data_IF_683334557489
#
_entry.id   IF_683334557489
#
_cell.length_a   1.000
_cell.length_b   1.000
_cell.length_c   1.000
_cell.angle_alpha   90.00
_cell.angle_beta   90.00
_cell.angle_gamma   90.00
#
_symmetry.space_group_name_H-M   'P 1'
#
loop_
_entity.id
_entity.type
_entity.pdbx_description
1 polymer ?
#
# COMPACT_ATOMS: atom_id res chain seq x y z
N UNK A 1 5.78 -22.19 5.20
CA UNK A 1 5.23 -21.22 5.71
C UNK A 1 6.25 -20.55 6.37
N UNK A 2 6.12 -18.94 5.17
CA UNK A 2 7.20 -18.19 5.81
C UNK A 2 7.23 -17.62 6.77
N UNK A 3 7.71 -17.15 7.83
CA UNK A 3 7.82 -15.97 8.79
C UNK A 3 8.03 -14.78 8.37
N UNK A 4 7.43 -13.51 8.67
CA UNK A 4 7.55 -12.06 8.51
C UNK A 4 8.18 -11.96 9.66
N UNK A 5 10.27 -11.27 9.66
CA UNK A 5 10.08 -10.63 11.22
C UNK A 5 10.00 -9.16 11.44
N UNK A 6 9.06 -8.98 10.63
CA UNK A 6 8.18 -7.58 11.28
C UNK A 6 6.75 -7.64 11.39
N UNK A 7 6.30 -6.47 11.90
CA UNK A 7 4.91 -6.32 12.23
C UNK A 7 4.04 -6.08 10.96
N UNK A 8 3.01 -6.56 10.64
CA UNK A 8 1.97 -6.70 9.43
C UNK A 8 0.51 -6.41 10.22
N UNK A 9 0.05 -5.05 9.76
CA UNK A 9 -1.19 -5.12 10.01
C UNK A 9 -2.21 -5.36 9.23
N UNK A 10 -3.50 -5.85 10.20
CA UNK A 10 -4.37 -6.28 9.50
C UNK A 10 -5.94 -4.97 9.60
N UNK A 11 -5.53 -4.11 8.33
CA UNK A 11 -6.02 -2.70 8.30
C UNK A 11 -7.92 -2.94 7.99
N UNK A 12 -8.33 -4.00 9.00
CA UNK A 12 -9.74 -4.19 8.83
C UNK A 12 -10.64 -2.60 8.64
N UNK A 13 -11.78 -2.74 7.55
CA UNK A 13 -12.55 -1.31 7.72
C UNK A 13 -11.24 -0.20 6.76
N UNK A 14 -9.98 -0.62 6.64
CA UNK A 14 -9.26 0.16 5.70
C UNK A 14 -9.15 1.72 6.66
N UNK A 15 -9.04 1.68 7.51
CA UNK A 15 -9.28 3.15 8.50
C UNK A 15 -7.86 3.48 8.22
N UNK A 16 -6.49 2.92 8.45
CA UNK A 16 -5.03 3.58 7.88
C UNK A 16 -4.88 3.72 6.41
N UNK A 17 -5.45 2.76 5.76
CA UNK A 17 -5.74 3.85 4.21
C UNK A 17 -6.01 4.73 4.21
N UNK A 18 -7.58 4.93 4.78
CA UNK A 18 -8.27 6.49 4.38
C UNK A 18 -7.10 7.37 5.23
N UNK A 19 -7.22 7.45 6.29
CA UNK A 19 -6.05 8.28 7.08
C UNK A 19 -5.28 8.75 6.20
N UNK A 20 -3.94 7.70 5.62
CA UNK A 20 -3.06 8.00 4.63
C UNK A 20 -3.20 8.25 3.31
N UNK A 21 -4.65 8.53 3.22
CA UNK A 21 -5.26 9.25 1.91
C UNK A 21 -4.87 8.09 0.31
N UNK A 22 -4.79 6.78 1.11
CA UNK A 22 -4.63 5.68 0.03
C UNK A 22 -6.14 4.62 -0.25
N UNK A 23 -6.99 4.84 0.03
CA UNK A 23 -8.16 4.24 0.12
C UNK A 23 -8.94 4.94 -1.58
N UNK A 24 -8.68 4.17 -2.10
CA UNK A 24 -9.88 4.78 -3.62
C UNK A 24 -11.02 3.97 -3.48
N UNK A 25 -11.86 4.06 -4.12
CA UNK A 25 -13.26 3.28 -4.53
C UNK A 25 -13.01 3.27 -6.31
N UNK A 26 -13.10 1.92 -6.48
CA UNK A 26 -12.61 1.39 -7.68
C UNK A 26 -14.26 2.11 -8.53
N UNK A 27 -14.01 2.69 -9.53
CA UNK A 27 -15.11 1.94 -11.22
C UNK A 27 -15.67 0.96 -10.69
N UNK A 28 -16.90 0.80 -11.22
CA UNK A 28 -17.44 -0.73 -11.15
C UNK A 28 -16.86 -1.33 -12.33
N UNK A 29 -16.53 -0.59 -13.30
CA UNK A 29 -16.09 -1.31 -14.46
C UNK A 29 -14.85 -2.29 -13.81
N UNK A 30 -14.12 -1.29 -13.52
CA UNK A 30 -12.70 -1.93 -13.00
C UNK A 30 -12.71 -2.96 -11.94
N UNK A 31 -13.47 -2.64 -11.00
CA UNK A 31 -14.13 -4.19 -10.11
C UNK A 31 -14.41 -5.44 -10.97
N UNK A 32 -14.95 -5.48 -12.34
CA UNK A 32 -15.41 -6.72 -13.09
C UNK A 32 -13.87 -6.95 -13.56
N UNK A 33 -12.97 -6.38 -13.88
CA UNK A 33 -11.55 -6.52 -14.23
C UNK A 33 -10.86 -7.06 -13.02
N UNK A 34 -10.67 -6.45 -12.35
CA UNK A 34 -10.30 -7.00 -11.13
C UNK A 34 -10.56 -8.30 -10.61
N UNK A 35 -11.85 -8.34 -10.90
CA UNK A 35 -12.82 -10.20 -10.41
C UNK A 35 -12.05 -11.19 -11.26
N UNK A 36 -12.17 -10.95 -12.38
CA UNK A 36 -11.53 -11.74 -13.62
C UNK A 36 -10.05 -11.61 -13.66
N UNK A 37 -9.22 -11.33 -13.38
CA UNK A 37 -7.93 -11.62 -13.15
C UNK A 37 -7.52 -11.98 -11.59
N UNK A 38 -7.79 -12.97 -11.06
CA UNK A 38 -6.56 -14.00 -10.08
C UNK A 38 -5.89 -13.04 -9.49
N UNK A 39 -4.77 -12.86 -10.30
CA UNK A 39 -3.25 -12.29 -10.00
C UNK A 39 -3.43 -10.94 -9.53
N UNK A 40 -4.06 -10.21 -9.73
CA UNK A 40 -3.86 -8.74 -9.88
C UNK A 40 -4.20 -7.88 -8.29
N UNK A 41 -5.40 -8.47 -7.72
CA UNK A 41 -6.43 -8.58 -6.76
C UNK A 41 -6.47 -9.99 -5.24
N UNK A 42 -5.34 -8.93 -4.24
CA UNK A 42 -5.53 -10.04 -3.61
C UNK A 42 -6.65 -11.50 -3.10
N UNK A 43 -6.47 -12.57 -3.51
CA UNK A 43 -7.60 -13.06 -3.17
C UNK A 43 -7.48 -13.99 -2.00
N UNK A 44 -8.05 -13.02 -0.65
CA UNK A 44 -8.91 -12.87 0.17
C UNK A 44 -10.51 -12.04 0.16
N UNK A 45 -10.92 -13.49 -0.51
CA UNK A 45 -12.58 -13.47 -0.33
C UNK A 45 -13.42 -12.08 -0.16
N UNK A 46 -13.96 -11.50 -1.20
CA UNK A 46 -14.27 -10.46 -1.22
C UNK A 46 -13.53 -9.25 -1.44
N UNK A 47 -13.68 -8.88 -2.67
CA UNK A 47 -12.38 -7.41 -2.72
C UNK A 47 -13.20 -6.48 -1.98
N UNK A 48 -12.25 -6.02 -1.03
CA UNK A 48 -12.15 -5.22 0.60
C UNK A 48 -12.34 -4.01 -0.76
N UNK A 49 -13.64 -3.31 -0.56
CA UNK A 49 -13.86 -1.75 -1.07
C UNK A 49 -13.60 -1.00 0.26
N UNK A 50 -12.84 -0.14 0.03
CA UNK A 50 -11.95 0.26 -0.77
C UNK A 50 -10.48 -0.33 -1.01
N UNK A 51 -10.09 -0.25 -2.27
CA UNK A 51 -8.66 -1.14 -2.54
C UNK A 51 -7.56 -0.06 -2.20
N UNK A 52 -6.47 -0.35 -1.71
CA UNK A 52 -5.12 0.47 -1.00
C UNK A 52 -4.47 0.72 -2.16
N UNK A 53 -4.02 1.92 -2.56
CA UNK A 53 -3.33 1.87 -3.27
C UNK A 53 -1.79 1.63 -2.51
N UNK A 54 -0.78 1.08 -3.54
CA UNK A 54 0.53 0.78 -3.02
C UNK A 54 1.06 1.60 -2.86
N UNK A 55 1.94 1.70 -1.75
CA UNK A 55 2.59 2.95 -1.02
C UNK A 55 3.59 2.57 -0.25
N UNK A 56 5.16 3.11 -0.08
CA UNK A 56 6.07 3.34 0.65
C UNK A 56 6.52 4.41 1.13
N UNK A 57 6.67 4.58 2.72
CA UNK A 57 6.96 5.04 3.10
C UNK A 57 8.08 5.58 4.24
N UNK A 58 8.87 6.67 4.56
CA UNK A 58 9.72 6.95 5.70
C UNK A 58 9.38 8.18 6.52
N UNK A 59 8.67 7.44 7.73
CA UNK A 59 8.10 8.10 8.74
C UNK A 59 8.98 8.76 9.76
N UNK A 60 9.30 9.91 10.16
CA UNK A 60 10.65 10.08 11.51
C UNK A 60 9.93 9.66 12.79
N UNK A 61 10.41 10.09 13.72
CA UNK A 61 10.45 9.95 14.73
C UNK A 61 9.04 10.53 15.51
N UNK A 62 8.93 11.75 14.62
CA UNK A 62 7.74 13.12 15.13
C UNK A 62 6.22 12.46 14.36
N UNK A 63 6.31 11.45 13.82
CA UNK A 63 5.01 11.01 12.92
C UNK A 63 5.06 11.41 11.54
N UNK A 64 6.01 12.46 11.21
CA UNK A 64 5.91 12.80 9.61
C UNK A 64 6.37 12.18 8.35
N UNK A 65 5.68 11.77 7.44
CA UNK A 65 5.91 11.72 6.19
C UNK A 65 6.99 12.33 5.45
N UNK A 66 8.23 11.85 5.63
CA UNK A 66 9.39 12.67 5.14
C UNK A 66 9.69 12.04 3.64
N UNK A 67 9.54 10.99 3.78
CA UNK A 67 9.21 10.64 1.77
C UNK A 67 8.43 9.59 1.54
N UNK A 68 7.65 9.52 0.49
CA UNK A 68 6.64 8.46 -0.06
C UNK A 68 7.07 7.78 -1.24
N UNK A 69 6.85 6.94 -0.97
CA UNK A 69 6.62 6.72 -2.85
C UNK A 69 5.31 6.12 -3.00
N UNK A 70 4.37 6.61 -4.74
CA UNK A 70 2.91 5.80 -4.65
C UNK A 70 3.21 5.71 -6.08
N UNK A 71 2.85 5.08 -7.02
CA UNK A 71 2.05 4.93 -8.39
C UNK A 71 0.81 4.20 -8.83
N UNK A 72 -0.01 4.13 -9.24
CA UNK A 72 -1.16 4.34 -9.85
C UNK A 72 -1.28 2.56 -10.65
N UNK A 73 0.37 2.32 -11.16
CA UNK A 73 0.65 1.45 -11.52
C UNK A 73 1.29 0.02 -10.60
N UNK A 74 0.23 -0.49 -10.27
CA UNK A 74 0.22 -1.56 -8.85
C UNK A 74 1.49 -2.63 -9.64
N UNK A 75 2.19 -2.80 -10.26
CA UNK A 75 3.67 -3.54 -10.94
C UNK A 75 4.78 -2.60 -10.28
N UNK A 76 4.34 -1.35 -10.09
CA UNK A 76 5.84 -0.76 -10.07
C UNK A 76 5.82 -0.84 -8.18
N UNK A 77 7.15 -0.54 -7.71
CA UNK A 77 7.37 -0.33 -6.57
C UNK A 77 8.67 0.65 -6.12
N UNK A 78 8.64 0.94 -4.84
CA UNK A 78 9.58 1.49 -4.49
C UNK A 78 10.49 1.25 -4.35
N UNK A 79 12.36 1.95 -5.14
CA UNK A 79 13.47 1.13 -5.54
C UNK A 79 14.06 1.20 -3.96
N UNK A 80 14.35 -0.20 -3.26
CA UNK A 80 14.85 0.23 -2.21
C UNK A 80 16.22 1.41 -1.98
N UNK A 81 17.01 1.56 -2.83
CA UNK A 81 17.97 2.28 -2.50
C UNK A 81 17.20 4.12 -2.16
N UNK A 82 16.30 4.81 -2.72
CA UNK A 82 15.55 5.52 -2.54
C UNK A 82 14.97 5.41 -0.94
N UNK A 83 14.46 4.46 -0.69
CA UNK A 83 14.23 4.23 0.64
C UNK A 83 15.21 4.39 1.91
N UNK A 84 15.77 4.25 1.48
CA UNK A 84 17.38 4.34 2.36
C UNK A 84 17.82 5.67 2.06
N UNK A 85 18.19 5.97 1.06
CA UNK A 85 18.55 7.69 1.14
C UNK A 85 17.63 8.45 1.62
N UNK A 86 16.42 8.44 1.68
CA UNK A 86 15.44 8.64 2.57
C UNK A 86 15.78 8.80 4.35
N UNK A 87 16.10 7.38 4.61
CA UNK A 87 16.33 7.36 5.92
C UNK A 87 17.36 7.85 6.38
N UNK A 88 18.90 7.74 5.40
CA UNK A 88 20.12 8.52 5.82
C UNK A 88 19.84 9.95 5.72
N UNK A 89 19.33 10.90 5.17
CA UNK A 89 18.25 12.01 5.63
C UNK A 89 18.13 12.46 7.02
N UNK A 90 17.69 11.52 7.50
CA UNK A 90 16.81 11.90 9.05
C UNK A 90 18.44 11.61 9.89
N UNK A 91 19.04 11.19 9.68
CA UNK A 91 20.36 11.20 10.53
C UNK A 91 20.93 12.14 11.00
#
# INVERSE_FOLDING_TARGET
>A
MYALDFTVLGDVGSAAAKTYGLAFDLSDDFAVACASSASTCNASTAVPRPLPLPATCVIDRGGVIRWAFTDTDYTKRAEPAGVFAALDALR
#
